data_IF_995095484016
#
_entry.id   IF_995095484016
#
_cell.length_a   1.000
_cell.length_b   1.000
_cell.length_c   1.000
_cell.angle_alpha   90.00
_cell.angle_beta   90.00
_cell.angle_gamma   90.00
#
_symmetry.space_group_name_H-M   'P 1'
#
loop_
_entity.id
_entity.type
_entity.pdbx_description
1 polymer ?
#
# COMPACT_ATOMS: atom_id res chain seq x y z
N UNK A 1 27.42 8.92 -60.63
CA UNK A 1 26.96 9.91 -60.05
C UNK A 1 26.58 8.97 -58.35
N UNK A 2 27.49 8.82 -57.76
CA UNK A 2 27.20 7.99 -56.49
C UNK A 2 28.00 8.70 -55.15
N UNK A 3 27.28 10.03 -54.57
CA UNK A 3 27.75 10.68 -53.74
C UNK A 3 26.45 11.93 -53.08
N UNK A 4 25.44 11.17 -52.85
CA UNK A 4 24.57 12.03 -52.28
C UNK A 4 23.80 11.73 -51.11
N UNK A 5 23.94 10.15 -51.09
CA UNK A 5 22.68 8.91 -50.00
C UNK A 5 23.52 8.58 -48.56
N UNK A 6 24.96 9.40 -48.27
CA UNK A 6 25.64 8.58 -46.78
C UNK A 6 25.52 9.76 -46.02
N UNK A 7 24.68 11.39 -46.42
CA UNK A 7 25.02 12.61 -44.98
C UNK A 7 23.84 12.60 -44.44
N UNK A 8 22.75 12.44 -44.51
CA UNK A 8 21.47 11.89 -43.67
C UNK A 8 21.11 10.76 -43.07
N UNK A 9 21.96 10.13 -42.99
CA UNK A 9 22.26 8.81 -41.93
C UNK A 9 22.81 8.55 -40.70
N UNK A 10 23.80 10.14 -40.64
CA UNK A 10 24.77 10.29 -39.59
C UNK A 10 23.96 11.21 -38.65
N UNK A 11 23.06 11.84 -38.98
CA UNK A 11 22.26 13.36 -38.42
C UNK A 11 21.46 12.19 -37.47
N UNK A 12 20.43 11.56 -38.10
CA UNK A 12 19.87 11.04 -36.88
C UNK A 12 20.34 10.05 -36.01
N UNK A 13 21.33 9.71 -35.78
CA UNK A 13 21.92 8.66 -35.27
C UNK A 13 22.51 9.77 -34.09
N UNK A 14 22.59 10.69 -33.81
CA UNK A 14 23.38 11.92 -32.78
C UNK A 14 22.07 12.70 -32.06
N UNK A 15 20.91 12.43 -32.34
CA UNK A 15 19.94 12.99 -31.68
C UNK A 15 19.44 12.16 -30.51
N UNK A 16 19.78 11.16 -30.45
CA UNK A 16 19.45 10.38 -28.50
C UNK A 16 20.48 11.22 -27.81
N UNK A 17 20.43 12.23 -27.52
CA UNK A 17 21.03 13.16 -26.90
C UNK A 17 20.09 12.89 -25.47
N UNK A 18 20.55 11.74 -24.50
CA UNK A 18 20.22 11.60 -23.07
C UNK A 18 18.76 13.13 -22.56
N UNK A 19 17.74 12.08 -22.67
CA UNK A 19 16.80 13.01 -21.99
C UNK A 19 16.36 12.13 -20.83
N UNK A 20 17.42 12.53 -19.73
CA UNK A 20 16.92 11.95 -18.29
C UNK A 20 15.24 11.86 -18.46
N UNK A 21 14.58 10.67 -17.72
CA UNK A 21 13.26 10.70 -18.18
C UNK A 21 13.17 11.07 -16.48
N UNK A 22 12.17 12.21 -16.58
CA UNK A 22 11.69 13.11 -14.79
C UNK A 22 11.33 11.39 -14.38
N UNK A 23 11.41 11.09 -12.74
CA UNK A 23 10.61 10.14 -12.11
C UNK A 23 9.75 10.58 -11.80
N UNK A 24 8.50 9.98 -12.32
CA UNK A 24 7.37 10.19 -12.03
C UNK A 24 6.78 9.23 -10.37
N UNK A 25 6.66 10.04 -9.33
CA UNK A 25 6.13 9.06 -7.95
C UNK A 25 4.81 8.38 -8.12
N UNK A 26 4.85 7.31 -7.46
CA UNK A 26 3.32 6.90 -7.33
C UNK A 26 2.76 6.20 -6.01
N UNK A 27 1.59 5.94 -5.34
CA UNK A 27 1.59 5.44 -4.07
C UNK A 27 2.29 4.73 -3.87
N UNK A 28 2.74 3.62 -4.57
CA UNK A 28 3.46 2.52 -3.76
C UNK A 28 5.02 2.60 -4.46
N UNK A 29 5.40 3.69 -5.22
CA UNK A 29 6.54 3.93 -5.89
C UNK A 29 7.19 5.26 -5.45
N UNK A 30 7.56 5.47 -3.78
CA UNK A 30 8.09 6.81 -3.37
C UNK A 30 9.66 7.45 -4.21
N UNK A 31 9.57 8.81 -4.34
CA UNK A 31 10.95 8.96 -4.98
C UNK A 31 12.30 8.82 -4.12
N UNK A 32 13.45 8.40 -4.80
CA UNK A 32 14.68 7.99 -3.98
C UNK A 32 15.02 9.34 -3.27
N UNK A 33 15.65 9.32 -2.75
CA UNK A 33 16.31 10.33 -1.49
C UNK A 33 17.41 11.04 -2.04
N UNK A 34 18.16 10.82 -2.97
CA UNK A 34 19.18 11.35 -3.77
C UNK A 34 18.49 12.31 -5.17
N UNK A 35 17.17 11.77 -5.67
CA UNK A 35 16.30 12.67 -6.49
C UNK A 35 15.55 13.44 -5.93
N UNK A 36 15.17 13.69 -4.86
CA UNK A 36 14.52 14.99 -3.82
C UNK A 36 15.25 16.06 -3.98
N UNK A 37 14.91 17.07 -4.61
CA UNK A 37 15.55 18.43 -4.56
C UNK A 37 14.98 19.31 -3.15
N UNK A 38 14.61 18.91 -2.31
CA UNK A 38 14.13 19.47 -1.03
C UNK A 38 15.48 19.01 -0.10
N UNK A 39 16.12 17.46 -0.59
CA UNK A 39 17.21 17.67 0.10
C UNK A 39 18.56 18.43 -0.25
N UNK A 40 18.36 19.12 -1.21
CA UNK A 40 19.93 19.66 -1.55
C UNK A 40 19.69 21.23 -1.55
N UNK A 41 18.03 21.31 -1.77
CA UNK A 41 18.15 23.23 -2.02
C UNK A 41 17.59 23.85 -0.42
N UNK A 42 16.65 22.52 -0.15
CA UNK A 42 15.86 23.86 1.35
C UNK A 42 16.70 23.66 2.43
N UNK A 43 18.12 24.00 2.31
CA UNK A 43 18.57 23.99 4.06
C UNK A 43 18.45 25.06 4.73
N UNK A 44 17.55 25.33 4.48
CA UNK A 44 17.01 26.87 5.55
C UNK A 44 17.35 26.62 6.86
N UNK A 45 17.68 27.42 8.10
CA UNK A 45 18.05 27.24 8.88
C UNK A 45 17.10 26.65 10.01
N UNK A 46 16.06 26.65 9.97
CA UNK A 46 14.58 25.93 10.75
C UNK A 46 14.66 24.63 10.44
N UNK A 47 14.69 24.48 9.22
CA UNK A 47 14.97 22.90 8.49
C UNK A 47 16.07 21.74 9.19
N UNK A 48 17.14 22.05 9.49
CA UNK A 48 18.63 22.13 10.52
C UNK A 48 18.31 21.73 11.87
N UNK A 49 17.33 22.75 12.36
CA UNK A 49 16.67 22.82 14.08
C UNK A 49 16.09 21.43 13.86
N UNK A 50 14.77 21.68 12.89
CA UNK A 50 13.83 20.48 12.75
C UNK A 50 15.03 18.93 12.88
N UNK A 51 15.73 19.19 11.88
CA UNK A 51 16.78 17.87 11.85
C UNK A 51 17.44 17.88 13.47
N UNK A 52 18.16 18.60 13.41
CA UNK A 52 18.74 18.40 14.96
C UNK A 52 17.96 17.67 16.07
N UNK A 53 16.50 18.21 16.35
CA UNK A 53 15.86 17.76 17.22
C UNK A 53 15.37 16.48 16.74
N UNK A 54 15.14 16.08 15.44
CA UNK A 54 15.30 14.57 15.19
C UNK A 54 15.76 13.36 15.58
N UNK A 55 17.40 14.01 14.99
CA UNK A 55 18.53 13.27 15.84
C UNK A 55 18.72 13.32 17.06
N UNK A 56 18.81 14.42 17.88
CA UNK A 56 18.52 14.73 19.30
C UNK A 56 17.76 13.18 19.95
N UNK A 57 16.31 13.21 19.60
CA UNK A 57 15.24 12.15 19.87
C UNK A 57 15.45 10.74 19.62
N UNK A 58 15.98 10.76 18.36
CA UNK A 58 16.36 9.12 18.21
C UNK A 58 17.71 8.50 18.99
N UNK A 59 18.63 9.64 19.42
CA UNK A 59 19.24 9.29 19.89
C UNK A 59 19.56 9.03 21.56
N UNK A 60 18.53 9.83 22.36
CA UNK A 60 18.04 9.67 23.28
C UNK A 60 17.16 8.47 23.98
N UNK A 61 16.15 8.12 22.69
CA UNK A 61 15.67 6.67 22.81
C UNK A 61 16.61 5.71 22.60
N UNK A 62 17.73 5.87 21.38
CA UNK A 62 18.38 4.55 21.50
C UNK A 62 19.22 4.39 22.67
N UNK A 63 19.99 5.38 23.65
CA UNK A 63 20.26 5.45 24.35
C UNK A 63 19.67 4.63 25.55
N UNK A 64 18.50 5.21 25.97
CA UNK A 64 17.59 4.46 26.97
C UNK A 64 17.39 2.96 26.54
N UNK A 65 16.92 2.49 25.54
CA UNK A 65 17.08 0.73 25.00
C UNK A 65 18.09 0.29 25.05
N UNK A 66 19.44 1.41 24.44
CA UNK A 66 20.77 0.42 25.14
C UNK A 66 21.72 0.35 26.83
N UNK A 67 20.81 1.24 27.32
CA UNK A 67 20.83 1.06 28.93
C UNK A 67 20.27 -0.20 29.58
N UNK A 68 18.85 -0.43 28.86
CA UNK A 68 17.71 -1.26 29.44
C UNK A 68 18.73 -3.00 28.68
N UNK A 69 18.90 -3.12 27.46
CA UNK A 69 19.85 -3.97 27.39
C UNK A 69 21.21 -4.43 27.32
N UNK A 70 21.87 -3.07 28.07
CA UNK A 70 23.10 -3.65 28.64
C UNK A 70 23.10 -4.43 30.18
N UNK A 71 21.87 -4.42 30.63
CA UNK A 71 21.81 -4.76 32.13
C UNK A 71 21.80 -5.85 32.79
N UNK A 72 23.23 -6.22 33.09
CA UNK A 72 23.18 -7.80 33.45
C UNK A 72 22.33 -8.70 33.92
N UNK A 73 21.60 -7.86 35.28
CA UNK A 73 20.42 -8.55 35.58
C UNK A 73 18.65 -8.82 35.25
N UNK A 74 18.98 -8.62 33.74
CA UNK A 74 17.65 -8.70 33.04
C UNK A 74 17.33 -10.03 32.72
N UNK A 75 16.23 -10.48 33.46
CA UNK A 75 15.85 -11.36 32.69
C UNK A 75 14.33 -11.50 32.04
N UNK A 76 13.60 -10.48 31.71
CA UNK A 76 12.59 -9.78 31.60
C UNK A 76 12.63 -9.33 29.92
N UNK A 77 11.40 -9.28 28.97
CA UNK A 77 11.59 -9.29 27.63
C UNK A 77 11.52 -6.68 27.78
N UNK A 78 12.28 -6.42 26.75
CA UNK A 78 12.00 -5.28 26.89
C UNK A 78 10.50 -4.43 25.97
N UNK A 79 9.67 -4.00 26.71
CA UNK A 79 8.61 -3.43 26.57
C UNK A 79 8.87 -2.21 25.77
N UNK A 80 8.54 -1.90 24.27
CA UNK A 80 8.18 -0.89 23.77
C UNK A 80 6.92 0.15 24.03
N UNK A 81 6.99 1.18 24.46
CA UNK A 81 5.50 1.70 24.39
C UNK A 81 5.37 2.62 23.23
N UNK A 82 6.36 2.41 22.28
CA UNK A 82 5.88 2.85 20.88
C UNK A 82 4.42 1.51 19.86
N UNK A 83 5.60 0.24 20.39
CA UNK A 83 4.30 -0.75 19.68
C UNK A 83 2.98 -1.06 20.82
N UNK A 84 3.09 -0.48 21.88
CA UNK A 84 1.77 -0.92 22.72
C UNK A 84 1.02 0.38 22.26
N UNK A 85 1.33 1.47 21.60
CA UNK A 85 0.09 2.82 21.35
C UNK A 85 -0.05 2.18 19.86
N UNK A 86 1.01 1.55 19.47
CA UNK A 86 0.02 1.25 17.49
C UNK A 86 -0.45 0.49 17.73
N UNK A 87 -0.43 -0.91 18.81
CA UNK A 87 -1.51 -1.93 18.44
C UNK A 87 -2.51 -1.66 19.06
N UNK A 88 -2.54 -0.28 20.08
CA UNK A 88 -3.70 -0.18 21.00
C UNK A 88 -4.55 0.76 19.82
N UNK A 89 -3.71 2.03 18.94
CA UNK A 89 -4.43 2.60 17.75
C UNK A 89 -4.90 2.13 16.94
N UNK A 90 -5.02 0.67 16.70
CA UNK A 90 -5.36 -0.28 15.94
C UNK A 90 -6.63 -1.38 16.24
N UNK A 91 -6.31 -1.06 17.43
CA UNK A 91 -7.92 -1.90 18.07
C UNK A 91 -8.74 -0.67 18.66
N UNK A 92 -8.88 -0.09 19.07
CA UNK A 92 -9.53 1.16 19.62
C UNK A 92 -10.03 1.99 18.60
N UNK A 93 -11.77 2.04 19.09
CA UNK A 93 -12.23 2.41 17.85
C UNK A 93 -13.11 3.47 18.14
N UNK A 94 -12.72 4.43 19.81
CA UNK A 94 -13.24 5.14 20.22
C UNK A 94 -12.96 6.61 19.53
N UNK A 95 -12.51 6.59 18.39
CA UNK A 95 -12.54 7.85 17.82
C UNK A 95 -13.45 8.35 16.43
N UNK A 96 -14.04 6.62 16.01
CA UNK A 96 -15.26 6.62 15.15
C UNK A 96 -16.52 7.44 15.19
N UNK A 97 -16.67 8.72 14.43
CA UNK A 97 -17.88 9.34 14.63
C UNK A 97 -18.85 8.91 12.88
N UNK A 98 -20.05 9.03 13.28
CA UNK A 98 -20.65 8.34 12.32
C UNK A 98 -21.28 9.37 11.32
N UNK A 99 -20.79 9.59 10.25
CA UNK A 99 -20.99 10.72 9.19
C UNK A 99 -21.43 9.74 7.81
N UNK A 100 -21.91 10.52 7.12
CA UNK A 100 -22.88 10.24 6.01
C UNK A 100 -22.03 8.71 5.08
N UNK A 101 -20.54 9.80 5.04
CA UNK A 101 -19.57 9.07 4.18
C UNK A 101 -19.42 7.90 4.61
N UNK A 102 -19.48 7.85 5.85
CA UNK A 102 -18.36 6.69 6.87
C UNK A 102 -19.74 5.44 6.29
N UNK A 103 -20.81 5.93 6.94
CA UNK A 103 -22.20 5.04 6.81
C UNK A 103 -22.08 4.50 5.35
N UNK A 104 -22.44 5.31 4.50
CA UNK A 104 -21.97 4.75 2.54
C UNK A 104 -21.15 3.98 2.65
N UNK A 105 -20.06 4.38 2.86
CA UNK A 105 -19.01 3.03 2.97
C UNK A 105 -19.27 1.89 3.45
N UNK A 106 -19.93 1.94 4.53
CA UNK A 106 -19.48 0.72 5.53
C UNK A 106 -21.11 -0.14 5.11
N UNK A 107 -21.86 0.47 4.48
CA UNK A 107 -23.16 -0.36 4.07
C UNK A 107 -22.59 -0.95 2.55
N UNK A 108 -22.24 0.21 1.75
CA UNK A 108 -21.50 -0.54 0.47
C UNK A 108 -20.52 -1.70 0.72
N UNK A 109 -19.45 -1.86 1.81
CA UNK A 109 -19.07 -3.05 1.82
C UNK A 109 -19.16 -3.89 2.98
N UNK A 110 -19.94 -3.63 3.15
CA UNK A 110 -21.20 -4.61 4.24
C UNK A 110 -22.18 -5.41 3.37
N UNK A 111 -23.20 -4.57 2.59
CA UNK A 111 -24.75 -5.20 2.37
C UNK A 111 -24.12 -5.43 1.25
N UNK A 112 -23.48 -4.86 0.39
CA UNK A 112 -23.21 -4.78 -1.06
C UNK A 112 -23.00 -6.45 -1.54
N UNK A 113 -21.85 -7.07 -1.10
CA UNK A 113 -21.38 -8.77 -0.99
C UNK A 113 -22.04 -9.99 -1.10
N UNK A 114 -23.07 -9.26 0.25
CA UNK A 114 -24.32 -10.37 0.57
C UNK A 114 -25.33 -10.47 -0.24
N UNK A 115 -25.74 -9.25 -0.42
CA UNK A 115 -26.58 -8.86 -1.93
C UNK A 115 -26.12 -9.84 -2.96
N UNK A 116 -25.22 -9.20 -3.54
CA UNK A 116 -24.50 -9.87 -5.22
C UNK A 116 -24.98 -11.66 -4.69
N UNK A 117 -24.08 -12.07 -3.25
CA UNK A 117 -23.93 -13.24 -3.38
C UNK A 117 -25.49 -13.86 -3.31
N UNK A 118 -26.41 -13.77 -2.83
CA UNK A 118 -27.61 -13.71 -2.30
C UNK A 118 -28.13 -14.06 -4.19
N UNK A 119 -27.83 -13.04 -4.76
CA UNK A 119 -28.42 -12.56 -5.85
C UNK A 119 -28.41 -13.84 -7.09
N UNK A 120 -27.08 -14.54 -7.42
CA UNK A 120 -25.76 -15.76 -7.78
C UNK A 120 -26.41 -16.38 -7.44
N UNK A 121 -26.42 -16.40 -5.88
CA UNK A 121 -26.78 -18.45 -5.33
C UNK A 121 -27.97 -18.57 -5.82
N UNK A 122 -28.82 -17.40 -5.74
CA UNK A 122 -30.66 -17.50 -5.78
C UNK A 122 -30.84 -18.11 -7.31
N UNK A 123 -30.17 -17.26 -8.43
CA UNK A 123 -30.39 -17.74 -9.37
C UNK A 123 -29.78 -18.76 -10.52
N UNK A 124 -28.55 -19.41 -9.38
CA UNK A 124 -27.64 -20.51 -9.96
C UNK A 124 -29.40 -21.81 -9.42
N UNK A 125 -30.26 -21.53 -7.79
CA UNK A 125 -30.74 -22.90 -7.59
C UNK A 125 -31.36 -22.43 -7.79
N UNK A 126 -32.44 -21.76 -8.76
CA UNK A 126 -33.43 -21.37 -9.59
C UNK A 126 -33.05 -22.19 -10.95
N UNK A 127 -32.19 -21.77 -11.75
CA UNK A 127 -31.79 -22.42 -12.82
C UNK A 127 -32.07 -23.98 -12.76
N UNK A 128 -31.28 -24.26 -11.79
CA UNK A 128 -30.85 -25.80 -11.13
C UNK A 128 -32.60 -26.60 -11.32
N UNK A 129 -32.87 -25.81 -10.22
CA UNK A 129 -34.36 -26.62 -10.16
C UNK A 129 -35.32 -26.59 -11.47
N UNK A 130 -35.15 -25.46 -12.33
CA UNK A 130 -35.69 -25.30 -13.88
C UNK A 130 -35.38 -26.57 -14.24
N UNK A 131 -34.25 -26.57 -14.14
CA UNK A 131 -33.31 -27.61 -15.32
C UNK A 131 -33.71 -29.54 -14.76
N UNK A 132 -34.21 -29.38 -13.31
CA UNK A 132 -34.61 -30.47 -13.11
C UNK A 132 -36.04 -31.01 -12.94
N UNK A 133 -36.99 -29.96 -13.35
CA UNK A 133 -38.28 -30.19 -13.88
C UNK A 133 -37.99 -30.30 -15.52
N UNK A 134 -37.44 -29.53 -15.66
CA UNK A 134 -37.40 -30.23 -17.28
C UNK A 134 -37.04 -31.49 -18.14
N UNK A 135 -36.37 -31.91 -16.80
CA UNK A 135 -35.55 -33.70 -17.03
C UNK A 135 -34.53 -33.22 -17.76
N UNK A 136 -33.68 -32.33 -18.44
CA UNK A 136 -32.60 -31.58 -18.93
C UNK A 136 -31.25 -31.77 -18.17
N UNK A 137 -31.35 -31.89 -16.69
CA UNK A 137 -30.32 -32.24 -15.64
C UNK A 137 -29.93 -33.51 -15.70
N UNK A 138 -28.90 -33.60 -16.09
CA UNK A 138 -27.99 -34.87 -15.43
C UNK A 138 -27.04 -34.81 -14.72
N UNK A 139 -27.30 -35.80 -13.88
CA UNK A 139 -26.16 -36.37 -12.39
C UNK A 139 -25.97 -37.79 -12.66
N UNK A 140 -24.79 -38.22 -13.36
CA UNK A 140 -24.22 -39.25 -13.38
C UNK A 140 -24.10 -40.52 -12.52
N UNK A 141 -23.43 -39.28 -11.06
CA UNK A 141 -22.49 -40.05 -10.60
C UNK A 141 -22.85 -40.01 -8.77
N UNK A 142 -24.33 -39.44 -8.73
CA UNK A 142 -24.57 -39.19 -7.22
C UNK A 142 -25.18 -39.93 -6.37
N UNK A 143 -24.41 -40.48 -5.66
CA UNK A 143 -24.40 -41.73 -5.04
C UNK A 143 -24.26 -41.13 -3.41
N UNK A 144 -24.18 -40.40 -3.10
CA UNK A 144 -24.62 -39.61 -1.12
C UNK A 144 -26.01 -39.50 -1.16
N UNK A 145 -26.41 -39.86 -0.15
CA UNK A 145 -28.05 -40.08 0.83
C UNK A 145 -27.99 -38.61 0.98
#
# INVERSE_FOLDING_TARGET
MRFLFFVDACFFFFFCCSVMATYKEASLATRPKTLDPAEYFNLSPEYRRAEEKRAALRAQLKRQYLQQLNNPHRKELIEDPALTRWTYARTNNNYFRPTAKTSLIGGLFGVLPLFVLYVVFKSDRDKREAKIKAGTYERPYKLST
#
